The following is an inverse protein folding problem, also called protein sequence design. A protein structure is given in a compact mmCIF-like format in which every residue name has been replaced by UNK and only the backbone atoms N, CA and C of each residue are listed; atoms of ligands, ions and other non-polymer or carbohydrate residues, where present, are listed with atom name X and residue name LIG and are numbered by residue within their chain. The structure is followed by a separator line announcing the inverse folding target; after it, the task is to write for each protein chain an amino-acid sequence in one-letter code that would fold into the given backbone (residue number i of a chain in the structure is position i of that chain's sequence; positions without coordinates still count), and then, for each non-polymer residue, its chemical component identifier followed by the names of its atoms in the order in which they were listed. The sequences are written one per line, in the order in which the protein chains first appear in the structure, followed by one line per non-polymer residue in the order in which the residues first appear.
data_IF_016549054465
#
_entry.id   IF_016549054465
#
_cell.length_a   1.000
_cell.length_b   1.000
_cell.length_c   1.000
_cell.angle_alpha   90.00
_cell.angle_beta   90.00
_cell.angle_gamma   90.00
#
_symmetry.space_group_name_H-M   'P 1'
#
loop_
_entity.id
_entity.type
_entity.pdbx_description
1 polymer ?
#
# COMPACT_ATOMS: atom_id res chain seq x y z
N UNK A 1 -1.92 -12.11 30.06
CA UNK A 1 -3.03 -11.74 29.20
C UNK A 1 -2.75 -11.92 27.50
N UNK A 2 -1.43 -11.76 27.11
CA UNK A 2 -1.40 -12.10 25.81
C UNK A 2 -1.37 -13.51 25.28
N UNK A 3 -0.52 -14.45 26.33
CA UNK A 3 -0.91 -15.39 25.49
C UNK A 3 -2.54 -16.33 25.59
N UNK A 4 -3.39 -15.43 26.57
CA UNK A 4 -5.18 -15.65 26.29
C UNK A 4 -5.30 -14.94 25.07
N UNK A 5 -4.87 -14.21 24.54
CA UNK A 5 -5.41 -13.13 23.43
C UNK A 5 -4.62 -14.09 22.12
N UNK A 6 -3.56 -14.68 22.57
CA UNK A 6 -2.68 -15.77 21.20
C UNK A 6 -3.81 -16.54 21.25
N UNK A 7 -4.48 -17.06 21.87
CA UNK A 7 -5.87 -18.20 21.87
C UNK A 7 -5.43 -19.63 22.65
N UNK A 8 -4.43 -19.37 23.46
CA UNK A 8 -4.21 -20.51 24.85
C UNK A 8 -5.00 -21.29 25.44
N UNK A 9 -6.24 -20.60 25.32
CA UNK A 9 -7.74 -20.83 26.29
C UNK A 9 -8.53 -21.40 24.99
N UNK A 10 -8.04 -21.50 23.75
CA UNK A 10 -8.93 -22.32 22.62
C UNK A 10 -8.55 -24.17 22.92
N UNK A 11 -9.66 -24.70 22.68
CA UNK A 11 -9.38 -25.87 21.87
C UNK A 11 -8.34 -26.41 21.27
N UNK A 12 -7.53 -27.65 21.07
CA UNK A 12 -6.59 -28.03 20.62
C UNK A 12 -7.58 -28.06 18.90
N UNK A 13 -8.68 -27.97 18.80
CA UNK A 13 -9.12 -28.44 17.15
C UNK A 13 -9.32 -26.14 16.71
N UNK A 14 -9.36 -25.59 18.12
CA UNK A 14 -9.52 -24.60 17.27
C UNK A 14 -8.04 -23.59 17.46
N UNK A 15 -6.69 -23.96 18.14
CA UNK A 15 -5.99 -23.71 18.05
C UNK A 15 -4.83 -24.18 16.51
N UNK A 16 -5.41 -25.21 16.47
CA UNK A 16 -4.96 -25.98 15.11
C UNK A 16 -5.48 -25.17 13.95
N UNK A 17 -7.26 -24.51 14.02
CA UNK A 17 -7.47 -23.69 12.88
C UNK A 17 -6.90 -22.35 12.87
N UNK A 18 -6.37 -21.37 13.74
CA UNK A 18 -5.62 -20.07 14.55
C UNK A 18 -4.51 -20.77 14.03
N UNK A 19 -3.40 -21.37 14.01
CA UNK A 19 -2.15 -21.64 13.47
C UNK A 19 -2.42 -21.84 11.51
N UNK A 20 -3.12 -22.27 11.27
CA UNK A 20 -3.25 -22.77 9.72
C UNK A 20 -4.22 -21.05 9.40
N UNK A 21 -4.97 -20.15 9.56
CA UNK A 21 -5.28 -19.32 9.49
C UNK A 21 -4.03 -18.11 9.86
N UNK A 22 -3.11 -17.68 10.76
CA UNK A 22 -1.66 -17.07 10.64
C UNK A 22 -0.72 -17.61 9.58
N UNK A 23 -0.87 -19.16 9.57
CA UNK A 23 -0.21 -19.11 8.66
C UNK A 23 -0.38 -18.53 7.04
N UNK A 24 -1.85 -18.41 6.69
CA UNK A 24 -2.20 -18.54 5.35
C UNK A 24 -2.03 -16.67 4.97
N UNK A 25 -2.12 -15.95 6.33
CA UNK A 25 -2.24 -14.79 6.74
C UNK A 25 -0.53 -14.03 6.33
N UNK A 26 0.29 -14.85 6.81
CA UNK A 26 1.59 -14.31 6.70
C UNK A 26 2.11 -14.52 5.22
N UNK A 27 1.75 -15.70 4.40
CA UNK A 27 1.80 -16.19 3.29
C UNK A 27 1.13 -15.01 2.24
N UNK A 28 -0.30 -14.58 2.21
CA UNK A 28 -1.18 -13.63 2.10
C UNK A 28 -0.10 -12.51 1.85
N UNK A 29 0.71 -11.92 3.16
CA UNK A 29 0.95 -10.92 3.30
C UNK A 29 2.27 -10.53 2.85
N UNK A 30 2.66 -11.53 2.34
CA UNK A 30 4.22 -11.64 1.62
C UNK A 30 4.30 -11.50 0.14
N UNK A 31 3.04 -12.63 -0.35
CA UNK A 31 2.56 -12.56 -1.88
C UNK A 31 2.10 -10.89 -2.02
N UNK A 32 1.16 -9.86 -1.55
CA UNK A 32 0.51 -9.14 -1.30
C UNK A 32 2.00 -7.63 -1.58
N UNK A 33 2.95 -8.04 -0.61
CA UNK A 33 4.07 -7.09 -0.84
C UNK A 33 5.06 -7.49 -1.63
N UNK A 34 5.30 -8.34 -2.15
CA UNK A 34 5.75 -8.74 -3.69
C UNK A 34 5.31 -8.24 -4.46
N UNK A 35 3.65 -8.03 -4.87
CA UNK A 35 3.23 -7.97 -5.85
C UNK A 35 3.23 -6.44 -6.45
N UNK A 36 3.09 -5.74 -5.06
CA UNK A 36 3.42 -4.29 -5.08
C UNK A 36 4.96 -3.64 -5.59
N UNK A 37 5.82 -4.52 -5.12
CA UNK A 37 7.52 -4.55 -5.57
C UNK A 37 7.70 -4.64 -6.39
N UNK A 38 7.09 -5.76 -7.38
CA UNK A 38 7.36 -5.88 -8.45
C UNK A 38 6.62 -5.05 -9.57
N UNK A 39 5.47 -4.75 -9.34
CA UNK A 39 4.76 -3.26 -10.26
C UNK A 39 5.87 -1.75 -10.33
N UNK A 40 6.67 -1.74 -8.74
CA UNK A 40 7.67 -0.51 -8.56
C UNK A 40 8.66 -0.43 -9.31
N UNK A 41 9.06 -2.12 -9.47
CA UNK A 41 10.49 -1.92 -10.71
C UNK A 41 9.82 -2.27 -12.13
N UNK A 42 9.06 -3.07 -12.38
CA UNK A 42 8.62 -3.16 -13.64
C UNK A 42 7.88 -1.80 -14.33
N UNK A 43 7.35 -0.79 -13.48
CA UNK A 43 7.43 0.72 -14.45
C UNK A 43 8.22 1.07 -14.44
N UNK A 44 8.53 1.96 -16.13
CA UNK A 44 9.38 2.68 -16.35
C UNK A 44 8.68 3.55 -17.19
N UNK A 45 8.78 4.96 -16.80
CA UNK A 45 8.66 5.81 -17.94
C UNK A 45 9.81 6.46 -18.33
N UNK A 46 10.27 6.03 -19.71
CA UNK A 46 10.69 6.81 -20.59
C UNK A 46 10.21 8.23 -21.18
N UNK A 47 11.32 9.44 -21.08
CA UNK A 47 10.47 10.72 -21.55
C UNK A 47 11.64 10.95 -22.61
N UNK A 48 11.35 10.72 -24.10
CA UNK A 48 12.67 11.13 -24.89
C UNK A 48 12.46 12.40 -25.15
N UNK A 49 11.71 13.81 -24.97
CA UNK A 49 11.89 15.25 -25.56
C UNK A 49 12.24 15.54 -24.53
N UNK A 50 12.82 17.13 -24.83
CA UNK A 50 13.26 18.02 -23.80
C UNK A 50 12.29 18.94 -22.98
N UNK A 51 11.48 19.21 -24.25
CA UNK A 51 10.32 20.23 -23.78
C UNK A 51 9.42 19.16 -22.74
N UNK A 52 9.55 17.94 -22.72
CA UNK A 52 8.32 17.41 -21.57
C UNK A 52 9.01 17.44 -20.10
N UNK A 53 10.43 17.96 -20.09
CA UNK A 53 11.15 17.83 -18.70
C UNK A 53 10.87 19.53 -18.12
N UNK A 54 9.84 19.99 -18.76
CA UNK A 54 9.58 21.21 -18.12
C UNK A 54 9.37 21.28 -16.77
N UNK A 55 10.00 22.37 -15.92
CA UNK A 55 9.62 22.17 -14.35
C UNK A 55 10.20 21.35 -13.62
N UNK A 56 11.04 20.55 -14.60
CA UNK A 56 11.93 19.36 -13.49
C UNK A 56 13.37 20.12 -13.22
N UNK A 57 13.66 20.49 -11.32
CA UNK A 57 15.14 20.44 -11.53
C UNK A 57 16.21 20.12 -11.88
N UNK A 58 17.46 20.78 -12.32
CA UNK A 58 18.46 20.14 -13.08
C UNK A 58 18.63 18.77 -12.49
N UNK A 59 19.45 18.70 -11.42
CA UNK A 59 20.07 17.80 -10.53
C UNK A 59 19.52 16.44 -10.87
N UNK A 60 17.42 16.71 -10.86
CA UNK A 60 16.85 15.72 -11.28
C UNK A 60 16.30 15.09 -12.41
N UNK A 61 17.12 15.91 -13.58
CA UNK A 61 17.19 15.73 -14.72
C UNK A 61 18.29 14.77 -15.20
N UNK A 62 19.67 15.44 -14.45
CA UNK A 62 20.31 13.83 -15.14
C UNK A 62 20.44 12.92 -14.18
N UNK A 63 19.86 13.04 -13.10
CA UNK A 63 19.64 11.68 -12.37
C UNK A 63 18.70 10.80 -13.18
N UNK A 64 17.98 11.27 -13.72
CA UNK A 64 16.84 10.56 -14.37
C UNK A 64 17.57 9.82 -15.68
N UNK A 65 18.64 10.91 -16.49
CA UNK A 65 19.22 10.79 -17.46
C UNK A 65 20.55 9.46 -17.41
N UNK A 66 21.20 9.28 -15.61
CA UNK A 66 21.93 8.41 -15.65
C UNK A 66 21.20 6.86 -15.38
N UNK A 67 19.89 6.83 -15.11
CA UNK A 67 19.02 5.99 -14.95
C UNK A 67 18.76 5.67 -16.27
N UNK A 68 18.22 6.57 -16.86
CA UNK A 68 17.82 6.03 -18.61
C UNK A 68 18.82 4.94 -19.22
N UNK A 69 20.19 5.65 -19.18
CA UNK A 69 21.67 5.24 -19.71
C UNK A 69 22.16 3.66 -19.17
N UNK A 70 21.58 3.94 -17.71
CA UNK A 70 21.81 2.39 -17.10
C UNK A 70 20.92 1.38 -17.72
N UNK A 71 19.69 2.06 -17.88
CA UNK A 71 18.68 1.20 -18.41
C UNK A 71 18.86 0.65 -19.91
N UNK A 72 20.09 1.17 -20.50
CA UNK A 72 20.54 0.79 -22.13
C UNK A 72 19.39 1.73 -23.00
N UNK A 73 18.97 2.97 -22.60
CA UNK A 73 18.53 4.28 -23.20
C UNK A 73 19.08 5.56 -23.59
N UNK A 74 20.22 5.46 -23.42
CA UNK A 74 21.27 6.84 -24.05
C UNK A 74 20.70 8.01 -24.94
N UNK A 75 20.35 9.17 -24.12
CA UNK A 75 19.56 10.06 -24.77
C UNK A 75 18.47 10.46 -23.97
N UNK A 76 17.71 9.75 -23.77
CA UNK A 76 16.22 9.80 -22.75
C UNK A 76 16.33 10.02 -21.02
N UNK A 77 15.54 10.24 -20.51
CA UNK A 77 15.38 10.07 -18.91
C UNK A 77 14.22 9.30 -18.94
N UNK A 78 14.12 8.03 -17.88
CA UNK A 78 13.67 7.30 -16.97
C UNK A 78 12.92 7.47 -15.83
N UNK A 79 11.64 7.60 -15.48
CA UNK A 79 11.37 8.11 -14.48
C UNK A 79 10.52 6.91 -14.03
N UNK A 80 10.15 6.30 -12.47
CA UNK A 80 9.80 5.19 -11.73
C UNK A 80 9.14 5.48 -10.57
N UNK A 81 7.99 4.70 -10.19
CA UNK A 81 7.65 5.04 -8.89
C UNK A 81 7.76 4.71 -8.12
N UNK A 82 9.52 4.28 -7.51
CA UNK A 82 9.90 4.73 -6.78
C UNK A 82 10.03 6.21 -5.64
N UNK A 83 9.53 6.26 -5.07
CA UNK A 83 9.54 8.11 -3.95
C UNK A 83 10.63 8.57 -4.45
N UNK A 84 11.89 8.37 -4.91
CA UNK A 84 12.50 9.33 -4.76
C UNK A 84 13.00 10.06 -6.30
N UNK A 85 12.21 9.14 -7.03
CA UNK A 85 11.77 9.23 -8.80
C UNK A 85 10.43 10.11 -8.80
N UNK A 86 9.47 9.54 -8.23
CA UNK A 86 7.64 9.58 -8.45
C UNK A 86 7.35 10.68 -7.75
N UNK A 87 7.96 11.27 -6.55
CA UNK A 87 7.50 12.33 -5.73
C UNK A 87 8.00 13.98 -6.37
N UNK A 88 8.97 13.92 -6.78
CA UNK A 88 9.87 15.12 -7.46
C UNK A 88 9.02 15.87 -8.80
N UNK A 89 9.07 14.04 -9.68
CA UNK A 89 8.60 14.10 -10.90
C UNK A 89 6.73 15.01 -10.75
N UNK A 90 6.19 14.27 -9.40
CA UNK A 90 4.65 14.92 -9.20
C UNK A 90 4.42 16.49 -8.98
N UNK A 91 5.36 16.58 -7.97
CA UNK A 91 5.69 17.97 -7.77
C UNK A 91 6.22 19.04 -8.30
N UNK A 92 6.83 18.81 -9.47
CA UNK A 92 7.71 19.65 -10.18
C UNK A 92 7.84 19.77 -11.98
N UNK A 93 6.85 18.62 -12.42
CA UNK A 93 6.81 18.61 -13.43
C UNK A 93 5.38 19.15 -14.03
N UNK A 94 6.02 20.25 -15.13
CA UNK A 94 5.01 21.26 -15.60
C UNK A 94 4.21 20.16 -16.82
N UNK A 95 4.27 19.08 -17.00
CA UNK A 95 3.78 17.64 -18.17
C UNK A 95 2.33 17.51 -17.39
N UNK A 96 1.36 18.12 -17.24
CA UNK A 96 0.09 16.97 -16.60
C UNK A 96 -0.36 15.77 -17.30
N UNK A 97 -0.38 15.33 -18.71
CA UNK A 97 -0.13 14.13 -18.89
C UNK A 97 0.72 12.88 -18.19
N UNK A 98 1.88 13.52 -18.38
CA UNK A 98 3.24 12.41 -18.22
C UNK A 98 2.79 12.29 -16.15
N UNK A 99 2.17 13.65 -15.33
CA UNK A 99 1.92 13.24 -13.82
C UNK A 99 0.58 12.53 -13.95
N UNK A 100 -0.13 12.64 -14.54
CA UNK A 100 -1.36 11.56 -14.49
C UNK A 100 -1.17 10.17 -15.02
N UNK A 101 0.26 9.77 -15.71
CA UNK A 101 0.51 8.63 -16.20
C UNK A 101 1.42 7.99 -15.18
N UNK A 102 2.00 8.42 -14.47
CA UNK A 102 3.00 8.23 -13.17
C UNK A 102 1.51 7.84 -11.46
N UNK A 103 1.17 9.03 -11.56
CA UNK A 103 -0.17 8.75 -10.69
C UNK A 103 -1.03 7.48 -10.65
N UNK A 104 -1.64 7.70 -11.45
CA UNK A 104 -2.48 6.46 -12.10
C UNK A 104 -1.83 5.12 -12.50
N UNK A 105 -0.90 4.74 -12.21
CA UNK A 105 0.12 3.81 -12.00
C UNK A 105 0.04 3.43 -11.05
N UNK A 106 0.72 4.54 -10.16
CA UNK A 106 1.02 4.44 -8.35
C UNK A 106 -0.10 3.63 -7.87
N UNK A 107 -1.34 4.52 -7.92
CA UNK A 107 -2.83 4.13 -7.47
C UNK A 107 -3.11 3.28 -7.70
N UNK A 108 -3.08 2.16 -9.15
CA UNK A 108 -3.18 0.95 -9.46
C UNK A 108 -2.38 -0.37 -9.07
N UNK A 109 -1.40 0.43 -8.42
CA UNK A 109 -0.69 -1.76 -7.99
C UNK A 109 -1.63 -2.27 -7.35
N UNK A 110 -1.08 -2.99 -7.73
CA UNK A 110 -2.05 -4.57 -7.39
C UNK A 110 -3.73 -4.83 -7.94
N UNK A 111 -3.87 -3.72 -8.51
CA UNK A 111 -5.17 -3.49 -9.37
C UNK A 111 -5.22 -3.45 -10.70
N UNK A 112 -4.37 -4.57 -11.67
CA UNK A 112 -4.35 -4.59 -13.27
C UNK A 112 -4.70 -5.74 -13.47
N UNK A 113 -5.39 -6.56 -13.06
CA UNK A 113 -5.93 -7.48 -13.34
C UNK A 113 -4.43 -8.73 -14.21
N UNK A 114 -3.69 -8.51 -13.47
CA UNK A 114 -2.16 -9.24 -13.99
C UNK A 114 -1.67 -10.33 -12.86
N UNK A 115 -0.66 -10.42 -13.24
CA UNK A 115 0.16 -11.62 -12.51
C UNK A 115 0.24 -10.78 -10.69
N UNK A 116 0.48 -9.53 -10.98
CA UNK A 116 0.32 -8.65 -9.83
C UNK A 116 -0.60 -8.39 -9.00
N UNK A 117 -2.14 -8.73 -9.02
CA UNK A 117 -3.30 -8.42 -8.99
C UNK A 117 -3.36 -8.90 -7.30
N UNK A 118 -3.79 -7.89 -6.65
CA UNK A 118 -3.63 -7.99 -4.93
C UNK A 118 -5.94 -8.09 -4.66
N UNK A 119 -6.60 -8.25 -5.68
CA UNK A 119 -7.94 -8.23 -5.22
C UNK A 119 -8.28 -9.67 -4.88
N UNK A 120 -7.88 -10.82 -5.17
CA UNK A 120 -8.13 -12.03 -4.49
C UNK A 120 -7.55 -11.84 -2.86
N UNK A 121 -6.72 -11.51 -3.14
CA UNK A 121 -5.43 -11.44 -1.62
C UNK A 121 -6.00 -10.72 -0.77
N UNK A 122 -6.58 -9.54 -1.35
CA UNK A 122 -7.14 -8.60 -0.12
C UNK A 122 -8.42 -9.29 0.16
N UNK A 123 -9.37 -9.96 -0.21
CA UNK A 123 -10.36 -10.57 0.02
C UNK A 123 -10.53 -11.85 0.85
N UNK A 124 -9.55 -12.40 0.20
CA UNK A 124 -8.73 -13.75 1.23
C UNK A 124 -8.37 -12.86 2.63
N UNK A 125 -7.50 -11.73 2.36
CA UNK A 125 -7.11 -11.39 4.09
C UNK A 125 -8.30 -11.05 5.00
N UNK A 126 -8.84 -10.62 4.47
CA UNK A 126 -10.20 -10.18 4.91
C UNK A 126 -10.87 -10.86 5.76
N UNK A 127 -11.64 -12.30 4.92
CA UNK A 127 -12.21 -12.94 5.14
C UNK A 127 -11.50 -14.01 6.33
N UNK A 128 -10.09 -14.23 6.43
CA UNK A 128 -9.21 -15.04 7.29
C UNK A 128 -9.31 -13.79 8.42
N UNK A 129 -9.25 -12.69 8.63
CA UNK A 129 -9.20 -11.94 9.95
C UNK A 129 -10.10 -12.02 10.49
N UNK A 130 -11.55 -12.05 9.84
CA UNK A 130 -12.59 -12.10 10.50
C UNK A 130 -13.43 -13.36 11.32
N UNK A 131 -12.41 -14.41 10.43
CA UNK A 131 -12.36 -15.70 11.28
C UNK A 131 -11.61 -15.63 12.14
N UNK A 132 -10.57 -15.20 12.38
CA UNK A 132 -9.44 -15.08 13.34
C UNK A 132 -9.74 -14.39 14.76
N UNK A 133 -10.52 -12.95 14.48
CA UNK A 133 -11.32 -12.87 15.29
C UNK A 133 -12.58 -13.41 16.02
N UNK A 134 -13.30 -13.99 15.33
CA UNK A 134 -14.05 -14.87 15.45
C UNK A 134 -14.11 -16.14 16.80
N UNK A 135 -12.69 -16.74 16.12
CA UNK A 135 -12.48 -17.68 16.95
C UNK A 135 -11.48 -17.08 18.76
N UNK A 136 -11.12 -15.86 18.27
CA UNK A 136 -10.55 -15.26 19.62
C UNK A 136 -11.66 -14.70 20.64
N UNK A 137 -12.96 -14.59 19.81
CA UNK A 137 -13.75 -14.26 20.73
C UNK A 137 -14.62 -12.87 20.39
N UNK A 138 -14.33 -12.15 19.28
CA UNK A 138 -14.34 -10.90 19.00
C UNK A 138 -15.59 -10.89 17.97
N UNK A 139 -16.24 -9.67 17.62
CA UNK A 139 -17.40 -9.58 16.42
C UNK A 139 -16.63 -9.59 15.31
N UNK A 140 -15.64 -8.38 15.31
CA UNK A 140 -14.59 -8.02 13.68
C UNK A 140 -13.41 -7.95 14.40
N UNK A 141 -12.44 -8.10 13.21
CA UNK A 141 -11.12 -7.52 13.34
C UNK A 141 -10.58 -6.57 14.21
N UNK A 142 -11.00 -5.59 13.76
CA UNK A 142 -11.24 -3.68 14.41
C UNK A 142 -10.91 -4.44 16.00
N UNK A 143 -12.22 -4.51 16.37
CA UNK A 143 -12.15 -4.47 17.66
C UNK A 143 -10.78 -5.67 18.74
N UNK A 144 -10.99 -7.02 18.22
CA UNK A 144 -9.39 -7.70 18.57
C UNK A 144 -8.01 -6.93 18.47
N UNK A 145 -7.79 -6.14 17.18
CA UNK A 145 -6.72 -5.60 17.06
C UNK A 145 -6.63 -4.48 18.62
N UNK A 146 -8.04 -3.97 18.53
CA UNK A 146 -7.66 -2.20 19.72
C UNK A 146 -7.93 -2.66 20.95
N UNK A 147 -8.56 -3.61 21.33
CA UNK A 147 -8.67 -4.63 22.63
C UNK A 147 -7.61 -3.70 23.76
N UNK A 148 -6.32 -4.15 23.08
CA UNK A 148 -5.23 -3.55 24.03
C UNK A 148 -4.52 -2.42 24.20
N UNK A 149 -5.17 -1.81 23.14
CA UNK A 149 -4.94 -0.03 23.00
C UNK A 149 -5.51 0.79 23.83
N UNK A 150 -5.09 1.92 23.66
CA UNK A 150 -5.46 2.88 24.28
C UNK A 150 -7.26 3.22 23.65
N UNK A 151 -7.55 3.03 22.40
CA UNK A 151 -8.99 2.88 22.08
C UNK A 151 -9.69 2.24 22.50
N UNK A 152 -9.58 0.91 22.61
CA UNK A 152 -10.36 -0.12 23.17
C UNK A 152 -11.19 -0.70 21.84
N UNK A 153 -11.78 0.18 21.34
CA UNK A 153 -12.76 -0.79 20.83
C UNK A 153 -12.82 0.34 18.94
N UNK A 154 -13.55 -0.05 17.98
CA UNK A 154 -13.54 0.48 16.66
C UNK A 154 -14.65 1.68 16.90
N UNK A 155 -15.76 1.94 18.22
CA UNK A 155 -16.61 3.01 18.19
C UNK A 155 -15.92 3.79 18.93
N UNK A 156 -15.09 4.31 19.78
CA UNK A 156 -13.97 4.64 20.60
C UNK A 156 -13.25 6.07 19.15
N UNK A 157 -12.41 4.70 18.10
CA UNK A 157 -12.02 5.23 17.07
C UNK A 157 -12.74 5.80 15.96
N UNK A 158 -14.16 5.35 15.89
CA UNK A 158 -14.65 6.29 14.82
C UNK A 158 -15.41 7.49 15.40
N UNK A 159 -15.69 7.82 17.04
CA UNK A 159 -15.87 9.09 17.65
C UNK A 159 -14.54 10.26 17.61
N UNK A 160 -13.54 9.47 17.73
CA UNK A 160 -12.23 10.55 17.81
C UNK A 160 -12.09 10.77 15.99
N UNK A 161 -11.98 10.00 15.08
CA UNK A 161 -11.98 10.39 13.63
C UNK A 161 -12.96 11.38 13.19
N UNK A 162 -14.75 11.38 13.34
CA UNK A 162 -15.50 11.86 13.41
C UNK A 162 -15.40 13.83 13.87
N UNK A 163 -14.84 13.53 15.07
CA UNK A 163 -14.67 14.62 16.12
C UNK A 163 -13.85 15.37 15.28
N UNK A 164 -12.40 14.87 14.45
CA UNK A 164 -11.79 15.33 13.84
C UNK A 164 -11.92 16.26 12.37
N UNK A 165 -12.83 15.27 11.49
CA UNK A 165 -13.40 15.46 10.20
C UNK A 165 -13.97 16.84 10.39
N UNK A 166 -14.47 16.78 11.72
CA UNK A 166 -15.96 17.95 11.30
C UNK A 166 -15.07 19.47 11.83
N UNK A 167 -13.57 19.10 12.31
CA UNK A 167 -12.77 20.50 12.88
C UNK A 167 -12.35 20.77 10.92
N UNK A 168 -11.79 19.74 10.86
CA UNK A 168 -10.77 19.56 9.23
C UNK A 168 -11.41 20.03 8.09
N UNK A 169 -12.55 19.57 8.09
CA UNK A 169 -13.56 19.81 6.80
C UNK A 169 -13.54 21.16 5.91
N UNK A 170 -14.41 21.31 7.08
CA UNK A 170 -14.56 23.16 6.61
C UNK A 170 -13.45 24.13 6.01
N UNK A 171 -12.04 23.63 7.03
CA UNK A 171 -10.97 24.41 6.23
C UNK A 171 -10.13 24.09 5.78
N UNK A 172 -10.25 23.14 5.00
CA UNK A 172 -9.80 22.15 3.71
C UNK A 172 -10.50 23.02 2.34
N UNK A 173 -11.72 23.44 2.55
CA UNK A 173 -12.55 23.79 1.90
C UNK A 173 -12.65 25.51 1.36
#
# INVERSE_FOLDING_TARGET
KDFVRSGANLSAEKQARLREINKQLSTLGITFSNNILNENNEFMLFVDKQEDLAGLPEWFRQSAAEEAKAAGQEGKWLFTLHNASRLPFLQYSANRPLREKIYKAYINRGNNNDKNDNKKIITDIVSLRLEKARLLGFDCYSNFVLDNTMAKNSATVMEFLNNLWNYALPKAK
#
